data_IF_763597851595
#
_entry.id   IF_763597851595
#
_cell.length_a   1.000
_cell.length_b   1.000
_cell.length_c   1.000
_cell.angle_alpha   90.00
_cell.angle_beta   90.00
_cell.angle_gamma   90.00
#
_symmetry.space_group_name_H-M   'P 1'
#
loop_
_entity.id
_entity.type
_entity.pdbx_description
1 polymer ?
#
# COMPACT_ATOMS: atom_id res chain seq x y z
N UNK A 1 20.59 1.00 -34.47
CA UNK A 1 20.21 2.24 -33.87
C UNK A 1 18.74 2.28 -34.19
N UNK A 2 17.81 1.78 -33.15
CA UNK A 2 16.60 1.84 -32.79
C UNK A 2 16.26 3.23 -32.87
N UNK A 3 15.22 4.36 -33.50
CA UNK A 3 14.72 5.62 -33.29
C UNK A 3 14.04 5.37 -31.85
N UNK A 4 14.98 6.49 -31.43
CA UNK A 4 14.28 6.85 -29.85
C UNK A 4 12.73 7.27 -29.82
N UNK A 5 12.17 7.83 -31.14
CA UNK A 5 11.26 7.74 -30.62
C UNK A 5 9.93 6.95 -31.67
N UNK A 6 9.93 5.51 -31.74
CA UNK A 6 9.89 4.25 -31.46
C UNK A 6 9.30 3.57 -30.36
N UNK A 7 10.37 4.40 -29.16
CA UNK A 7 10.43 3.42 -28.02
C UNK A 7 9.10 4.44 -27.24
N UNK A 8 8.94 5.52 -27.40
CA UNK A 8 8.29 6.33 -27.28
C UNK A 8 7.02 6.03 -27.60
N UNK A 9 6.65 6.00 -28.76
CA UNK A 9 5.34 5.49 -29.04
C UNK A 9 4.62 4.41 -28.78
N UNK A 10 5.63 2.81 -27.99
CA UNK A 10 5.29 2.20 -27.98
C UNK A 10 5.21 2.23 -26.33
N UNK A 11 5.25 3.48 -25.48
CA UNK A 11 5.04 3.30 -24.02
C UNK A 11 3.81 4.20 -23.34
N UNK A 12 3.16 4.54 -24.93
CA UNK A 12 2.19 5.73 -24.78
C UNK A 12 0.76 4.72 -25.15
N UNK A 13 0.02 4.45 -23.67
CA UNK A 13 -1.02 3.44 -23.68
C UNK A 13 -0.61 2.37 -22.88
N UNK A 14 0.82 2.02 -22.49
CA UNK A 14 1.07 1.56 -21.62
C UNK A 14 0.18 1.08 -19.55
N UNK A 15 -0.94 0.90 -20.07
CA UNK A 15 -1.80 0.85 -19.17
C UNK A 15 -1.07 -0.45 -17.60
N UNK A 16 -0.64 0.24 -16.27
CA UNK A 16 -0.18 -0.83 -15.19
C UNK A 16 -1.23 -1.70 -14.93
N UNK A 17 -0.64 -2.90 -14.88
CA UNK A 17 -1.74 -3.87 -14.66
C UNK A 17 -2.11 -3.85 -13.28
N UNK A 18 -3.75 -3.75 -13.04
CA UNK A 18 -4.35 -3.67 -11.44
C UNK A 18 -3.20 -4.31 -10.27
N UNK A 19 -3.04 -4.20 -9.05
CA UNK A 19 -2.45 -4.73 -8.05
C UNK A 19 -0.76 -4.65 -8.12
N UNK A 20 -0.32 -4.06 -9.57
CA UNK A 20 1.49 -4.03 -9.86
C UNK A 20 1.99 -2.53 -10.04
N UNK A 21 1.52 -1.48 -8.76
CA UNK A 21 2.39 -0.23 -8.67
C UNK A 21 1.63 1.00 -9.23
N UNK A 22 0.28 0.33 -9.53
CA UNK A 22 -0.75 1.45 -10.31
C UNK A 22 -1.07 2.67 -9.06
N UNK A 23 -0.59 3.98 -9.37
CA UNK A 23 -1.45 4.77 -8.34
C UNK A 23 -2.25 5.62 -9.33
N UNK A 24 -3.29 5.47 -7.92
CA UNK A 24 -4.54 6.29 -7.78
C UNK A 24 -4.51 7.18 -6.60
N UNK A 25 -5.18 8.74 -7.60
CA UNK A 25 -5.47 9.58 -6.76
C UNK A 25 -6.94 9.74 -6.23
N UNK A 26 -7.52 9.23 -5.30
CA UNK A 26 -8.52 9.62 -4.48
C UNK A 26 -9.17 10.30 -3.33
N UNK A 27 -10.65 10.90 -3.42
CA UNK A 27 -10.59 11.93 -2.59
C UNK A 27 -11.65 12.13 -1.50
N UNK A 28 -11.00 12.20 -0.90
CA UNK A 28 -12.22 12.74 0.79
C UNK A 28 -12.92 13.63 0.79
N UNK A 29 -13.40 14.09 1.82
CA UNK A 29 -14.52 15.55 2.06
C UNK A 29 -13.62 16.31 2.09
N UNK A 30 -12.23 16.18 2.94
CA UNK A 30 -11.10 17.50 3.25
C UNK A 30 -10.11 17.42 1.99
N UNK A 31 -10.22 16.65 1.40
CA UNK A 31 -9.07 16.61 -0.08
C UNK A 31 -8.67 14.98 -0.63
N UNK A 32 -7.67 14.77 -1.47
CA UNK A 32 -7.29 14.12 -2.38
C UNK A 32 -6.19 13.43 -1.23
N UNK A 33 -6.04 12.17 -1.79
CA UNK A 33 -5.09 10.88 -1.01
C UNK A 33 -4.42 9.98 -2.02
N UNK A 34 -3.39 9.72 -1.71
CA UNK A 34 -2.62 8.68 -3.25
C UNK A 34 -3.03 7.18 -2.46
N UNK A 35 -3.56 6.69 -3.52
CA UNK A 35 -3.15 5.21 -3.09
C UNK A 35 -2.40 4.52 -4.34
N UNK A 36 -1.71 3.53 -3.44
CA UNK A 36 -0.69 2.68 -4.51
C UNK A 36 -0.97 1.19 -4.35
N UNK A 37 -1.35 0.72 -5.26
CA UNK A 37 -2.08 -0.85 -5.23
C UNK A 37 -0.68 -1.74 -6.11
N UNK A 38 -0.11 -2.46 -5.17
CA UNK A 38 0.70 -3.89 -5.15
C UNK A 38 -0.23 -4.50 -4.62
N UNK A 39 -1.08 -5.04 -4.44
CA UNK A 39 -2.25 -6.26 -4.28
C UNK A 39 -2.13 -7.36 -4.78
N UNK A 40 -1.45 -7.63 -6.14
CA UNK A 40 -1.28 -8.59 -6.81
C UNK A 40 -0.19 -9.76 -5.84
N UNK A 41 0.36 -9.68 -6.09
CA UNK A 41 1.40 -10.61 -4.84
C UNK A 41 2.84 -9.64 -4.18
N UNK A 42 3.18 -10.79 -2.90
CA UNK A 42 4.05 -10.11 -2.00
C UNK A 42 5.11 -10.91 -1.71
N UNK A 43 6.24 -10.59 -1.79
CA UNK A 43 7.61 -11.81 -1.40
C UNK A 43 8.38 -10.38 -0.86
N UNK A 44 9.47 -10.75 0.11
CA UNK A 44 10.26 -10.15 1.52
C UNK A 44 10.75 -8.34 0.24
N UNK A 45 11.58 -9.38 -0.75
CA UNK A 45 12.22 -7.90 -1.58
C UNK A 45 10.77 -7.68 -2.19
N UNK A 46 10.20 -7.57 -2.73
CA UNK A 46 8.76 -6.62 -3.23
C UNK A 46 8.24 -5.74 -2.27
N UNK A 47 8.26 -6.31 -1.00
CA UNK A 47 7.91 -5.86 -0.02
C UNK A 47 8.63 -4.66 0.40
N UNK A 48 10.42 -4.76 0.90
CA UNK A 48 11.00 -3.33 0.61
C UNK A 48 11.00 -2.59 0.02
N UNK A 49 10.96 -3.03 -1.58
CA UNK A 49 11.31 -2.36 -2.62
C UNK A 49 9.53 -0.90 -2.88
N UNK A 50 8.54 -1.82 -2.19
CA UNK A 50 7.31 -0.82 -1.83
C UNK A 50 7.71 0.13 -0.77
N UNK A 51 8.19 -0.15 -0.18
CA UNK A 51 8.32 0.76 1.36
C UNK A 51 9.64 1.94 0.87
N UNK A 52 10.44 1.26 0.58
CA UNK A 52 11.16 1.99 -0.27
C UNK A 52 10.61 3.32 -1.25
N UNK A 53 9.72 2.86 -2.54
CA UNK A 53 8.94 3.72 -2.86
C UNK A 53 8.18 4.57 -2.35
N UNK A 54 7.37 4.30 -1.54
CA UNK A 54 6.68 4.82 -0.23
C UNK A 54 7.38 6.02 0.37
N UNK A 55 8.62 5.71 0.93
CA UNK A 55 9.50 6.54 1.76
C UNK A 55 10.12 8.00 1.27
N UNK A 56 10.32 7.25 -0.37
CA UNK A 56 10.85 8.54 -1.11
C UNK A 56 10.06 9.45 -1.85
N UNK A 57 8.75 9.12 -1.81
CA UNK A 57 7.56 9.99 -1.96
C UNK A 57 6.92 10.99 -0.92
N UNK A 58 6.38 12.27 -1.61
CA UNK A 58 6.23 13.46 -1.15
C UNK A 58 4.84 12.75 -0.40
N UNK A 59 4.44 13.32 0.89
CA UNK A 59 2.97 13.44 1.37
C UNK A 59 2.51 14.81 1.32
N UNK A 60 1.44 15.12 0.62
CA UNK A 60 1.03 16.35 0.42
C UNK A 60 -0.04 16.83 1.61
N UNK A 61 0.74 18.15 1.58
CA UNK A 61 0.23 19.35 2.42
C UNK A 61 -1.27 19.02 2.26
N UNK A 62 -2.42 18.94 3.27
CA UNK A 62 -3.28 19.50 3.66
C UNK A 62 -3.81 21.01 3.63
N UNK A 63 -5.14 20.71 3.16
CA UNK A 63 -5.43 22.71 3.49
C UNK A 63 -5.26 23.02 4.57
N UNK A 64 -5.37 21.84 5.78
CA UNK A 64 -5.72 22.55 7.02
C UNK A 64 -4.09 22.87 7.59
N UNK A 65 -3.07 22.45 6.31
CA UNK A 65 -1.56 22.68 6.70
C UNK A 65 -0.92 21.42 6.95
N UNK A 66 -1.23 20.49 7.44
CA UNK A 66 -0.75 18.92 7.92
C UNK A 66 -0.15 18.29 7.17
N UNK A 67 0.88 17.52 7.07
CA UNK A 67 1.04 16.46 6.31
C UNK A 67 0.15 15.33 6.29
N UNK A 68 -0.20 14.61 4.81
CA UNK A 68 -0.62 13.39 5.28
C UNK A 68 0.18 12.09 5.64
N UNK A 69 -0.31 11.05 5.77
CA UNK A 69 0.87 9.93 6.58
C UNK A 69 0.71 9.19 5.74
N UNK A 70 2.40 8.10 5.78
CA UNK A 70 2.31 7.05 4.78
C UNK A 70 1.59 5.45 6.09
N UNK A 71 1.09 5.05 4.89
CA UNK A 71 0.28 4.53 5.37
C UNK A 71 0.41 2.77 4.84
N UNK A 72 0.84 1.89 5.28
CA UNK A 72 0.96 0.51 4.82
C UNK A 72 -0.30 -0.92 5.09
N UNK A 73 -0.45 -1.50 4.32
CA UNK A 73 -2.03 -2.42 4.58
C UNK A 73 -1.72 -3.05 3.76
N UNK A 74 -0.94 -4.30 4.94
CA UNK A 74 0.07 -5.29 4.37
C UNK A 74 -1.15 -6.68 4.61
N UNK A 75 -0.97 -7.60 4.06
CA UNK A 75 -1.53 -9.12 4.11
C UNK A 75 -0.21 -10.04 3.70
N UNK A 76 -0.32 -10.92 4.54
CA UNK A 76 0.75 -12.24 4.18
C UNK A 76 1.10 -12.57 2.69
N UNK A 77 2.56 -12.67 2.84
CA UNK A 77 3.46 -13.15 2.03
C UNK A 77 3.88 -14.78 1.86
N UNK A 78 3.44 -15.49 0.77
CA UNK A 78 3.13 -16.87 0.79
C UNK A 78 4.54 -17.92 0.24
N UNK A 79 4.20 -18.87 0.27
CA UNK A 79 5.77 -19.36 -0.19
C UNK A 79 7.21 -19.69 0.23
N UNK A 80 6.84 -19.04 1.41
CA UNK A 80 8.15 -18.76 2.13
C UNK A 80 9.12 -20.14 3.33
N UNK A 81 8.25 -20.83 3.28
CA UNK A 81 8.87 -22.45 3.63
C UNK A 81 8.72 -21.99 5.61
N UNK A 82 9.43 -22.65 6.16
CA UNK A 82 9.55 -22.54 7.81
C UNK A 82 10.49 -21.13 8.34
N UNK A 83 10.46 -20.52 7.10
CA UNK A 83 11.17 -19.29 7.55
C UNK A 83 10.11 -18.05 7.75
N UNK A 84 8.92 -18.42 7.04
CA UNK A 84 7.74 -17.38 6.97
C UNK A 84 7.38 -16.29 8.29
N UNK A 85 7.32 -16.69 9.50
CA UNK A 85 7.51 -16.02 10.21
C UNK A 85 8.62 -15.11 10.43
N UNK A 86 9.90 -15.29 10.38
CA UNK A 86 10.83 -14.17 10.79
C UNK A 86 11.09 -13.92 9.51
N UNK A 87 10.56 -13.93 8.32
CA UNK A 87 10.59 -12.80 6.74
C UNK A 87 9.79 -12.03 7.23
N UNK A 88 8.05 -12.56 8.07
CA UNK A 88 7.64 -11.57 8.43
C UNK A 88 7.74 -10.56 8.99
N UNK A 89 8.61 -10.65 10.68
CA UNK A 89 9.03 -10.08 11.35
C UNK A 89 9.92 -8.99 10.94
N UNK A 90 10.74 -9.38 10.14
CA UNK A 90 11.63 -8.52 9.16
C UNK A 90 11.30 -6.84 9.04
N UNK A 91 9.95 -7.37 8.44
CA UNK A 91 9.57 -6.42 7.55
C UNK A 91 9.50 -5.27 8.45
N UNK A 92 9.83 -4.94 9.84
CA UNK A 92 9.36 -4.02 11.10
C UNK A 92 10.23 -3.01 10.97
N UNK A 93 11.91 -3.25 10.53
CA UNK A 93 13.23 -2.50 10.34
C UNK A 93 13.01 -1.79 8.76
N UNK A 94 12.44 -2.32 8.06
CA UNK A 94 11.85 -1.69 6.41
C UNK A 94 10.59 -0.73 6.43
N UNK A 95 9.86 -1.10 7.46
CA UNK A 95 8.55 -0.01 7.72
C UNK A 95 9.39 1.16 8.49
N UNK A 96 9.75 1.35 9.84
CA UNK A 96 10.59 1.99 10.42
C UNK A 96 11.74 3.17 9.17
N UNK A 97 12.30 2.41 8.83
CA UNK A 97 13.65 3.02 7.75
C UNK A 97 12.79 3.71 6.76
N UNK A 98 11.96 3.23 6.74
CA UNK A 98 11.11 4.31 4.91
C UNK A 98 9.80 4.94 5.35
N UNK A 99 9.76 5.77 6.91
CA UNK A 99 8.92 6.43 7.73
C UNK A 99 7.54 6.19 7.43
N UNK A 100 7.28 4.43 7.79
CA UNK A 100 5.67 4.10 7.66
C UNK A 100 5.46 4.78 8.71
N UNK A 101 4.26 5.17 9.12
CA UNK A 101 3.63 6.13 10.18
C UNK A 101 2.37 5.12 11.10
N UNK A 102 1.96 4.64 9.92
CA UNK A 102 0.65 3.56 10.25
C UNK A 102 0.50 1.94 9.69
N UNK A 103 0.21 1.16 10.22
CA UNK A 103 0.62 -0.45 9.78
C UNK A 103 -0.87 -0.78 9.94
N UNK A 104 -1.46 -0.93 8.54
CA UNK A 104 -2.90 -2.45 8.84
C UNK A 104 -2.60 -3.51 8.22
N UNK A 105 -2.70 -4.54 9.12
CA UNK A 105 -1.96 -5.90 8.60
C UNK A 105 -3.39 -6.68 8.70
N UNK A 106 -3.65 -8.18 7.99
CA UNK A 106 -4.27 -9.02 7.48
C UNK A 106 -3.47 -10.27 7.28
N UNK A 107 -3.89 -11.24 8.07
CA UNK A 107 -3.77 -12.74 7.88
C UNK A 107 -2.28 -13.07 9.19
N UNK A 108 -2.66 -14.73 9.47
CA UNK A 108 -1.54 -15.14 11.03
C UNK A 108 -0.34 -14.89 10.53
N UNK A 109 0.60 -15.09 9.49
CA UNK A 109 1.87 -14.38 9.25
C UNK A 109 2.19 -12.95 9.77
N UNK A 110 1.19 -11.83 9.08
CA UNK A 110 1.40 -10.63 9.29
C UNK A 110 0.91 -10.26 10.90
N UNK A 111 0.33 -11.08 11.75
CA UNK A 111 0.15 -11.07 12.96
C UNK A 111 1.84 -10.99 13.83
N UNK A 112 2.40 -11.80 13.22
CA UNK A 112 3.65 -11.98 14.00
C UNK A 112 4.63 -10.87 13.51
N UNK A 113 4.76 -10.16 12.69
CA UNK A 113 5.35 -8.54 12.43
C UNK A 113 4.40 -7.43 13.00
N UNK A 114 3.12 -7.53 13.39
CA UNK A 114 2.51 -6.37 13.63
C UNK A 114 2.56 -6.62 15.55
N UNK A 115 2.60 -7.24 15.76
CA UNK A 115 2.73 -7.90 17.71
C UNK A 115 3.97 -7.28 17.71
N UNK A 116 5.29 -6.97 16.48
CA UNK A 116 6.32 -6.53 16.58
C UNK A 116 6.74 -4.97 16.55
N UNK A 117 5.44 -4.85 15.88
CA UNK A 117 5.86 -3.28 15.83
C UNK A 117 5.66 -2.59 16.81
N UNK A 118 6.63 -1.39 16.79
CA UNK A 118 6.14 0.03 17.94
C UNK A 118 5.28 0.18 18.08
N UNK A 119 4.33 0.72 19.29
CA UNK A 119 2.98 0.74 19.42
C UNK A 119 2.83 1.78 18.07
N UNK A 120 2.95 2.95 18.23
CA UNK A 120 3.11 4.23 17.39
C UNK A 120 2.67 3.71 16.00
N UNK A 121 3.11 2.71 15.78
CA UNK A 121 3.09 2.16 13.86
C UNK A 121 2.00 1.47 13.94
N UNK A 122 0.85 0.94 14.98
CA UNK A 122 0.09 0.05 15.08
C UNK A 122 -0.96 0.72 15.11
N UNK A 123 -1.46 0.43 13.69
CA UNK A 123 -3.12 0.88 13.35
C UNK A 123 -3.83 -0.47 13.84
N UNK A 124 -4.68 -1.29 12.92
CA UNK A 124 -5.62 -2.79 13.17
C UNK A 124 -4.77 -4.03 12.47
N UNK A 125 -4.91 -5.03 13.34
CA UNK A 125 -4.84 -6.12 12.45
C UNK A 125 -6.21 -7.14 12.84
N UNK A 126 -6.07 -8.12 11.84
CA UNK A 126 -7.02 -9.01 11.34
C UNK A 126 -6.90 -10.19 10.51
N UNK A 127 -7.49 -11.26 10.38
CA UNK A 127 -7.62 -12.14 10.60
C UNK A 127 -7.79 -12.72 9.09
N UNK A 128 -8.30 -11.53 7.91
CA UNK A 128 -8.56 -11.65 6.88
C UNK A 128 -9.04 -10.14 5.92
N UNK A 129 -8.55 -9.84 4.63
CA UNK A 129 -8.55 -8.29 4.14
C UNK A 129 -10.05 -7.90 4.18
N UNK A 130 -11.09 -8.85 4.51
CA UNK A 130 -12.23 -9.08 4.32
C UNK A 130 -12.65 -8.19 6.04
N UNK A 131 -12.15 -8.24 7.24
CA UNK A 131 -12.68 -8.59 8.11
C UNK A 131 -12.02 -6.89 8.27
N UNK A 132 -10.55 -6.37 7.91
CA UNK A 132 -9.31 -5.65 8.09
C UNK A 132 -10.23 -4.36 6.92
N UNK A 133 -10.85 -4.36 5.86
CA UNK A 133 -11.73 -3.26 5.28
C UNK A 133 -11.97 -2.40 5.75
N UNK A 134 -13.03 -2.69 6.79
CA UNK A 134 -13.80 -1.11 7.21
C UNK A 134 -13.32 -0.48 8.32
N UNK A 135 -11.58 -0.61 8.98
CA UNK A 135 -11.23 -0.16 9.34
C UNK A 135 -10.00 0.73 8.54
N UNK A 136 -9.61 0.07 7.43
CA UNK A 136 -9.05 0.71 5.93
C UNK A 136 -9.71 2.48 6.01
N UNK A 137 -10.59 1.69 5.54
CA UNK A 137 -11.76 2.38 4.65
C UNK A 137 -12.06 4.02 5.69
N UNK A 138 -12.02 3.86 7.14
CA UNK A 138 -12.81 4.77 7.59
C UNK A 138 -11.19 5.45 8.54
N UNK A 139 -9.79 4.92 8.18
CA UNK A 139 -8.64 5.47 9.04
C UNK A 139 -8.19 6.26 7.99
N UNK A 140 -8.18 6.31 6.40
CA UNK A 140 -7.56 6.89 5.35
C UNK A 140 -7.97 8.67 5.36
N UNK A 141 -6.97 9.50 5.47
CA UNK A 141 -7.73 11.15 5.27
C UNK A 141 -6.73 11.55 4.21
N UNK A 142 -7.44 13.03 3.92
CA UNK A 142 -6.85 13.84 3.00
C UNK A 142 -5.39 13.65 3.53
N UNK A 143 -4.49 13.89 2.00
CA UNK A 143 -2.52 14.13 2.06
C UNK A 143 -1.97 12.64 2.64
N UNK A 144 -2.90 11.36 2.91
CA UNK A 144 -2.29 10.17 3.05
C UNK A 144 -1.78 9.63 1.88
N UNK A 145 -0.59 8.55 2.01
CA UNK A 145 -0.13 8.06 0.74
C UNK A 145 -0.02 6.65 1.49
N UNK A 146 -1.12 5.79 0.72
CA UNK A 146 -1.83 4.42 1.20
C UNK A 146 -1.03 3.58 0.31
N UNK A 147 -0.22 2.49 0.65
CA UNK A 147 0.09 1.33 0.11
C UNK A 147 -0.95 0.09 0.29
N UNK A 148 -1.06 -0.15 -0.60
CA UNK A 148 -1.65 -1.78 -0.01
C UNK A 148 -1.05 -2.90 -1.08
N UNK A 149 -0.21 -4.02 -0.52
CA UNK A 149 0.12 -5.48 -0.66
C UNK A 149 -0.21 -6.57 -0.28
N UNK A 150 -0.13 -7.22 -0.57
CA UNK A 150 0.11 -8.57 0.09
C UNK A 150 0.12 -9.71 -1.24
N UNK A 151 0.19 -11.13 -0.98
CA UNK A 151 -0.04 -12.34 -1.63
C UNK A 151 -1.10 -11.85 -2.43
N UNK A 152 -1.30 -12.78 -3.45
CA UNK A 152 -2.55 -13.18 -4.51
C UNK A 152 -3.73 -13.84 -3.12
N UNK A 153 -3.22 -14.66 -2.22
CA UNK A 153 -4.12 -15.37 -1.27
C UNK A 153 -4.70 -14.59 -0.66
N UNK A 154 -3.77 -13.50 -0.40
CA UNK A 154 -4.52 -12.53 1.42
C UNK A 154 -5.28 -11.62 0.67
N UNK A 155 -5.87 -11.79 -0.79
CA UNK A 155 -6.92 -11.11 -1.63
C UNK A 155 -7.09 -9.44 -0.92
N UNK A 156 -5.68 -9.31 -0.58
CA UNK A 156 -5.79 -7.70 -0.74
C UNK A 156 -6.43 -6.43 -1.63
N UNK A 157 -6.72 -6.89 -2.57
CA UNK A 157 -7.22 -6.38 -3.81
C UNK A 157 -9.00 -6.18 -3.03
N UNK A 158 -9.42 -6.66 -2.05
CA UNK A 158 -10.74 -6.11 -1.64
C UNK A 158 -10.71 -4.66 -0.86
N UNK A 159 -9.63 -4.25 -0.34
CA UNK A 159 -9.35 -3.29 0.40
C UNK A 159 -8.85 -2.11 -0.68
N UNK A 160 -8.54 -2.45 -1.83
CA UNK A 160 -8.20 -1.46 -2.91
C UNK A 160 -9.58 -0.82 -3.69
N UNK A 161 -10.37 -2.70 -3.96
CA UNK A 161 -11.88 -1.97 -4.31
C UNK A 161 -12.68 -1.39 -3.69
N UNK A 162 -12.54 -1.51 -1.81
CA UNK A 162 -13.28 -0.83 -1.37
C UNK A 162 -13.13 0.74 -1.04
N UNK A 163 -11.49 0.68 -1.08
CA UNK A 163 -11.46 2.27 -0.94
C UNK A 163 -12.02 2.94 -2.33
N UNK A 164 -11.30 2.55 -3.38
CA UNK A 164 -12.08 2.83 -4.85
C UNK A 164 -13.51 3.26 -4.81
N UNK A 165 -14.17 2.26 -4.34
CA UNK A 165 -16.33 2.52 -4.19
C UNK A 165 -16.51 3.53 -3.58
N UNK A 166 -15.85 3.60 -1.94
CA UNK A 166 -16.15 4.60 -0.97
C UNK A 166 -15.73 5.86 -1.46
N UNK A 167 -14.23 6.15 -2.02
CA UNK A 167 -13.48 7.32 -2.16
C UNK A 167 -13.97 7.62 -4.08
N UNK A 168 -14.66 8.94 -3.97
CA UNK A 168 -14.02 9.35 -5.85
C UNK A 168 -13.40 8.93 -6.37
N UNK A 169 -12.72 8.71 -7.86
CA UNK A 169 -11.82 9.26 -8.58
C UNK A 169 -11.86 10.51 -8.71
N UNK A 170 -11.25 11.67 -8.47
CA UNK A 170 -11.74 12.60 -9.34
C UNK A 170 -10.62 12.66 -10.55
N UNK A 171 -11.46 11.65 -11.58
CA UNK A 171 -11.00 12.02 -13.16
C UNK A 171 -9.72 11.44 -13.44
N UNK A 172 -9.45 10.06 -14.18
CA UNK A 172 -8.31 10.57 -14.22
C UNK A 172 -7.19 11.54 -14.93
N UNK A 173 -6.57 11.97 -13.95
CA UNK A 173 -5.62 12.69 -14.64
C UNK A 173 -4.41 12.47 -15.63
N UNK A 174 -4.70 12.69 -16.53
CA UNK A 174 -3.63 12.30 -17.68
C UNK A 174 -2.09 11.88 -17.39
#
# INVERSE_FOLDING_TARGET
MAPADLIHGALVGFEVPAGRGRRLMLTTAEGPFTLIDESYNANPASMRAAFALVGTLPTPQTAQGTFGRRIAVLGDMRELGPRSAELHADLVADLEQNHIECVFAAGPMMKVMFDALPVKLQGVWRTSAAELEPYVVEAVGAGDLVVVKGSNASQMHLIVTALKAHYSDPVAAF
#
